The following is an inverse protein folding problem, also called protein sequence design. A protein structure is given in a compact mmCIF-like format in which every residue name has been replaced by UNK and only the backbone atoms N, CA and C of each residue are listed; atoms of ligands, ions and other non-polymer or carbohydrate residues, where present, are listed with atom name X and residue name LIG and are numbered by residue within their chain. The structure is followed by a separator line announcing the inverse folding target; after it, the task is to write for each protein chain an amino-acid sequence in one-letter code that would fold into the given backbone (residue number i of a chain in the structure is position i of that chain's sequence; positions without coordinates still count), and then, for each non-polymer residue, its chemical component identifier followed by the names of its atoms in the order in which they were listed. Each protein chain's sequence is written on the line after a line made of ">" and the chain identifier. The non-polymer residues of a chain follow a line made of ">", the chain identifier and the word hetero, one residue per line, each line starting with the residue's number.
data_IF_493525767722
#
_entry.id   IF_493525767722
#
_cell.length_a   1.000
_cell.length_b   1.000
_cell.length_c   1.000
_cell.angle_alpha   90.00
_cell.angle_beta   90.00
_cell.angle_gamma   90.00
#
_symmetry.space_group_name_H-M   'P 1'
#
loop_
_entity.id
_entity.type
_entity.pdbx_description
1 polymer ?
#
# COMPACT_ATOMS: atom_id res chain seq x y z
N UNK A 1 28.02 -61.19 -3.88
CA UNK A 1 26.92 -60.47 -3.87
C UNK A 1 26.78 -59.18 -2.66
N UNK A 2 26.83 -58.04 -3.36
CA UNK A 2 25.83 -57.14 -3.70
C UNK A 2 25.91 -56.55 -4.54
N UNK A 3 24.54 -57.08 -5.16
CA UNK A 3 23.82 -56.25 -6.27
C UNK A 3 22.82 -55.00 -5.95
N UNK A 4 22.53 -53.90 -6.10
CA UNK A 4 21.80 -52.75 -5.21
C UNK A 4 22.04 -51.28 -6.42
N UNK A 5 21.66 -51.55 -7.42
CA UNK A 5 21.67 -50.42 -8.44
C UNK A 5 20.80 -49.15 -8.05
N UNK A 6 20.90 -48.00 -7.92
CA UNK A 6 20.53 -46.76 -8.02
C UNK A 6 19.09 -46.75 -9.19
N UNK A 7 17.90 -47.01 -8.59
CA UNK A 7 16.52 -46.36 -9.47
C UNK A 7 16.26 -44.95 -9.50
N UNK A 8 16.81 -44.03 -10.36
CA UNK A 8 16.05 -42.31 -10.83
C UNK A 8 14.75 -42.07 -10.93
N UNK A 9 14.13 -41.70 -10.11
CA UNK A 9 12.74 -41.22 -9.88
C UNK A 9 12.73 -40.05 -11.53
N UNK A 10 11.69 -41.02 -12.05
CA UNK A 10 11.49 -40.12 -13.63
C UNK A 10 10.10 -39.45 -12.82
N UNK A 11 10.08 -38.26 -13.27
CA UNK A 11 8.23 -37.78 -13.39
C UNK A 11 8.16 -38.02 -14.24
N UNK A 12 6.21 -38.49 -13.98
CA UNK A 12 5.19 -38.42 -14.67
C UNK A 12 4.28 -37.37 -15.67
N UNK A 13 3.76 -38.04 -16.70
CA UNK A 13 3.77 -37.30 -17.97
C UNK A 13 2.37 -36.06 -17.42
N UNK A 14 2.42 -34.68 -18.84
CA UNK A 14 1.20 -33.99 -18.27
C UNK A 14 0.66 -34.11 -19.40
N UNK A 15 -0.81 -34.21 -18.38
CA UNK A 15 -2.02 -34.46 -19.47
C UNK A 15 -2.42 -33.28 -19.74
N UNK A 16 -2.68 -33.04 -20.86
CA UNK A 16 -3.34 -32.18 -22.01
C UNK A 16 -4.63 -31.74 -20.88
N UNK A 17 -4.82 -30.08 -20.96
CA UNK A 17 -6.00 -29.73 -20.62
C UNK A 17 -6.85 -29.72 -21.58
N UNK A 18 -8.08 -29.92 -21.79
CA UNK A 18 -9.06 -30.11 -22.94
C UNK A 18 -9.88 -28.41 -23.24
N UNK A 19 -9.57 -28.23 -24.33
CA UNK A 19 -10.38 -26.93 -24.69
C UNK A 19 -11.32 -26.17 -23.75
N UNK A 20 -11.11 -25.17 -22.96
CA UNK A 20 -12.71 -24.18 -22.86
C UNK A 20 -13.74 -23.88 -23.80
N UNK A 21 -14.91 -24.52 -23.76
CA UNK A 21 -15.75 -23.84 -24.28
C UNK A 21 -15.75 -22.45 -24.14
N UNK A 22 -16.41 -21.91 -24.75
CA UNK A 22 -16.84 -20.08 -24.86
C UNK A 22 -18.23 -20.17 -24.89
N UNK A 23 -18.73 -20.07 -23.30
CA UNK A 23 -20.27 -19.61 -23.14
C UNK A 23 -20.61 -18.32 -24.09
N UNK A 24 -21.15 -18.27 -24.73
CA UNK A 24 -21.95 -17.03 -25.29
C UNK A 24 -22.75 -16.89 -24.58
N UNK A 25 -23.16 -15.69 -23.74
CA UNK A 25 -24.36 -14.93 -23.16
C UNK A 25 -25.30 -13.93 -24.23
N UNK A 26 -26.22 -14.27 -23.64
CA UNK A 26 -27.51 -13.82 -24.66
C UNK A 26 -27.54 -12.17 -24.27
N UNK A 27 -27.82 -11.20 -25.89
CA UNK A 27 -28.02 -9.65 -25.92
C UNK A 27 -29.10 -9.66 -24.57
N UNK A 28 -29.14 -9.18 -23.60
CA UNK A 28 -30.45 -8.36 -22.90
C UNK A 28 -30.83 -6.91 -23.65
N UNK A 29 -32.03 -6.62 -24.45
CA UNK A 29 -32.74 -5.49 -25.01
C UNK A 29 -32.82 -4.36 -23.54
N UNK A 30 -32.64 -3.23 -24.05
CA UNK A 30 -33.22 -1.93 -22.86
C UNK A 30 -34.47 -1.94 -22.62
N UNK A 31 -35.16 -1.82 -21.16
CA UNK A 31 -36.49 -1.09 -21.05
C UNK A 31 -36.68 0.22 -21.40
N UNK A 32 -37.71 0.67 -22.05
CA UNK A 32 -38.28 2.25 -22.30
C UNK A 32 -38.37 2.66 -21.37
N UNK A 33 -38.10 4.38 -21.56
CA UNK A 33 -37.97 5.28 -20.47
C UNK A 33 -39.36 5.70 -20.48
N UNK A 34 -39.87 5.93 -19.61
CA UNK A 34 -41.22 6.49 -19.21
C UNK A 34 -41.08 7.45 -18.21
N UNK A 35 -41.39 8.79 -18.35
CA UNK A 35 -41.29 9.55 -17.12
C UNK A 35 -42.80 9.79 -16.46
N UNK A 36 -42.58 10.08 -15.05
CA UNK A 36 -44.04 10.49 -14.24
C UNK A 36 -42.99 10.97 -13.15
N UNK A 37 -43.01 12.32 -13.07
CA UNK A 37 -43.58 13.42 -11.88
C UNK A 37 -43.59 13.18 -10.51
N UNK A 38 -43.00 14.17 -10.00
CA UNK A 38 -42.74 15.22 -8.67
C UNK A 38 -43.90 14.19 -7.72
N UNK A 39 -42.83 13.45 -7.01
CA UNK A 39 -43.06 13.54 -5.09
C UNK A 39 -41.49 13.13 -4.66
N UNK A 40 -40.36 14.25 -4.67
CA UNK A 40 -39.13 13.60 -4.06
C UNK A 40 -37.97 15.18 -3.92
N UNK A 41 -38.96 15.59 -3.12
CA UNK A 41 -38.10 16.80 -2.05
C UNK A 41 -38.93 17.24 -0.70
N UNK A 42 -38.84 16.66 0.28
CA UNK A 42 -39.16 17.12 1.37
C UNK A 42 -38.54 16.23 2.67
N UNK A 43 -37.86 14.95 2.44
CA UNK A 43 -37.20 14.36 3.63
C UNK A 43 -35.74 14.52 3.87
N UNK A 44 -34.75 15.35 3.36
CA UNK A 44 -33.56 15.48 3.34
C UNK A 44 -33.27 16.75 3.65
N UNK A 45 -33.84 17.72 4.35
CA UNK A 45 -33.54 19.27 4.79
C UNK A 45 -34.36 19.12 6.18
N UNK A 46 -34.81 18.06 7.04
CA UNK A 46 -35.40 17.97 8.05
C UNK A 46 -33.95 17.62 9.51
N UNK A 47 -33.35 16.61 8.82
CA UNK A 47 -31.99 15.59 9.57
C UNK A 47 -30.88 16.95 9.25
N UNK A 48 -30.77 18.07 8.41
CA UNK A 48 -29.72 18.97 8.31
C UNK A 48 -29.92 20.25 9.55
N UNK A 49 -31.07 20.23 9.67
CA UNK A 49 -30.93 21.75 11.01
C UNK A 49 -31.48 21.03 12.19
N UNK A 50 -30.93 20.06 12.50
CA UNK A 50 -31.05 19.58 14.17
C UNK A 50 -30.14 19.27 14.60
N UNK A 51 -28.87 19.38 13.95
CA UNK A 51 -27.71 19.06 14.45
C UNK A 51 -26.72 20.94 14.63
N UNK A 52 -27.23 21.56 14.33
CA UNK A 52 -26.67 23.27 14.45
C UNK A 52 -26.35 23.62 15.77
N UNK A 53 -26.65 23.26 16.81
CA UNK A 53 -26.94 23.22 18.40
C UNK A 53 -26.24 23.14 19.36
N UNK A 54 -24.99 21.71 18.92
CA UNK A 54 -24.44 21.46 19.60
C UNK A 54 -23.01 21.41 19.15
N UNK A 55 -21.83 22.27 19.52
CA UNK A 55 -20.64 22.17 18.88
C UNK A 55 -19.76 21.06 19.62
N UNK A 56 -20.00 20.46 18.57
CA UNK A 56 -19.61 19.00 19.70
C UNK A 56 -18.87 18.50 17.78
N UNK A 57 -17.03 18.88 17.97
CA UNK A 57 -16.74 18.56 16.99
C UNK A 57 -16.64 17.39 16.87
N UNK A 58 -17.18 16.76 15.48
CA UNK A 58 -17.39 14.99 15.42
C UNK A 58 -16.27 14.99 14.34
N UNK A 59 -14.70 14.42 15.16
CA UNK A 59 -14.15 13.99 14.22
C UNK A 59 -13.85 12.15 14.26
N UNK A 60 -14.72 12.03 13.52
CA UNK A 60 -14.27 10.41 12.98
C UNK A 60 -12.93 9.93 12.70
N UNK A 61 -12.53 9.44 13.80
CA UNK A 61 -11.33 8.70 13.12
C UNK A 61 -11.60 6.95 12.19
N UNK A 62 -12.33 7.80 10.72
CA UNK A 62 -11.99 5.97 10.03
C UNK A 62 -11.21 5.31 9.81
N UNK A 63 -11.31 3.73 10.34
CA UNK A 63 -9.81 3.41 10.11
C UNK A 63 -9.91 2.91 8.28
N UNK A 64 -9.02 3.61 8.06
CA UNK A 64 -8.75 3.32 6.61
C UNK A 64 -8.55 1.64 6.40
N UNK A 65 -8.49 1.26 5.22
CA UNK A 65 -8.12 -0.14 4.58
C UNK A 65 -6.87 -0.28 4.57
N UNK A 66 -5.72 -0.66 5.14
CA UNK A 66 -4.49 -0.41 4.47
C UNK A 66 -4.21 -1.45 2.81
N UNK A 67 -3.90 -0.33 1.77
CA UNK A 67 -3.32 -0.56 0.31
C UNK A 67 -1.76 1.04 0.73
N UNK A 68 -1.14 0.27 0.10
CA UNK A 68 -0.33 1.11 -0.01
C UNK A 68 -0.20 2.48 -0.68
N UNK A 69 -1.23 2.94 -1.01
CA UNK A 69 -1.70 4.19 -1.25
C UNK A 69 -2.78 3.78 -0.43
N UNK A 70 -2.90 5.13 0.23
CA UNK A 70 -4.59 5.35 0.82
C UNK A 70 -5.59 5.70 -0.32
N UNK A 71 -6.43 5.42 -0.94
CA UNK A 71 -7.54 5.83 -1.63
C UNK A 71 -7.09 5.58 -2.87
N UNK A 72 -5.79 5.47 -3.47
CA UNK A 72 -5.45 5.26 -4.27
C UNK A 72 -3.57 6.80 -4.68
N UNK A 73 -3.46 7.45 -3.63
CA UNK A 73 -3.03 8.58 -3.51
C UNK A 73 -1.73 8.26 -3.04
N UNK A 74 -0.30 8.67 -3.16
CA UNK A 74 0.91 8.48 -2.78
C UNK A 74 0.98 9.46 -1.46
N UNK A 75 1.32 9.00 -0.51
CA UNK A 75 1.97 9.33 0.61
C UNK A 75 3.30 9.93 0.99
N UNK A 76 4.16 9.52 0.21
CA UNK A 76 5.77 10.02 0.47
C UNK A 76 5.63 10.88 -0.31
N UNK A 77 5.83 12.80 0.43
CA UNK A 77 6.12 13.82 -0.33
C UNK A 77 7.42 14.29 -0.67
N UNK A 78 8.56 13.75 -0.09
CA UNK A 78 9.63 14.22 0.15
C UNK A 78 10.93 13.35 0.32
N UNK A 79 11.82 13.10 -0.37
CA UNK A 79 12.49 12.11 -0.17
C UNK A 79 14.06 12.72 0.03
N UNK A 80 14.71 12.60 1.23
CA UNK A 80 16.12 13.50 1.51
C UNK A 80 16.97 12.08 1.35
N UNK A 81 18.04 12.80 0.39
CA UNK A 81 19.38 11.58 0.58
C UNK A 81 20.49 12.27 1.40
N UNK A 82 21.17 12.01 1.98
CA UNK A 82 21.73 12.54 2.99
C UNK A 82 23.41 11.86 3.07
N UNK A 83 24.28 12.19 2.22
CA UNK A 83 25.18 11.95 1.97
C UNK A 83 27.00 12.68 2.49
N UNK A 84 27.50 12.14 2.26
CA UNK A 84 29.32 12.80 2.52
C UNK A 84 30.36 12.81 1.72
N UNK A 85 31.02 13.36 1.17
CA UNK A 85 31.43 13.34 0.22
C UNK A 85 33.25 12.80 0.11
N UNK A 86 33.52 12.55 1.48
CA UNK A 86 35.07 12.17 1.64
C UNK A 86 35.02 10.39 2.03
N UNK A 87 33.83 10.65 3.08
CA UNK A 87 33.33 8.99 4.12
C UNK A 87 33.44 8.10 3.50
N UNK A 88 34.30 6.51 3.84
CA UNK A 88 33.88 5.57 2.94
C UNK A 88 32.75 4.90 3.32
N UNK A 89 31.83 4.96 4.01
CA UNK A 89 30.47 4.35 4.99
C UNK A 89 29.59 5.46 3.52
N UNK A 90 29.82 6.11 3.11
CA UNK A 90 28.79 6.93 1.87
C UNK A 90 28.60 5.92 0.73
N UNK A 91 30.24 5.31 0.05
CA UNK A 91 30.61 5.21 -1.13
C UNK A 91 29.46 4.39 -2.11
N UNK A 92 28.27 3.76 -1.55
CA UNK A 92 27.14 3.32 -2.07
C UNK A 92 26.08 4.33 -2.50
N UNK A 93 25.72 5.12 -1.43
CA UNK A 93 25.37 6.37 -1.95
C UNK A 93 25.38 7.32 -2.95
N UNK A 94 26.54 8.09 -3.03
CA UNK A 94 27.13 8.09 -4.15
C UNK A 94 26.87 7.57 -5.26
N UNK A 95 27.20 6.24 -5.13
CA UNK A 95 27.12 5.76 -6.77
C UNK A 95 25.62 5.49 -7.00
N UNK A 96 25.07 5.52 -5.74
CA UNK A 96 23.40 5.35 -6.21
C UNK A 96 22.71 6.80 -6.99
N UNK A 97 23.52 7.89 -6.42
CA UNK A 97 23.28 9.14 -6.45
C UNK A 97 23.62 9.62 -8.63
N UNK A 98 24.35 8.78 -8.81
CA UNK A 98 24.83 8.58 -9.93
C UNK A 98 24.36 7.90 -11.22
N UNK A 99 23.83 7.19 -10.68
CA UNK A 99 23.07 6.07 -11.72
C UNK A 99 21.89 5.54 -11.36
N UNK A 100 21.51 5.32 -10.26
CA UNK A 100 19.92 5.14 -10.37
C UNK A 100 19.09 6.47 -9.59
N UNK A 101 19.50 7.29 -8.67
CA UNK A 101 18.83 8.52 -8.74
C UNK A 101 17.63 9.21 -9.83
N UNK A 102 18.60 8.95 -11.22
CA UNK A 102 17.89 10.04 -12.22
C UNK A 102 16.48 9.03 -12.49
N UNK A 103 17.02 8.37 -12.56
CA UNK A 103 15.99 6.69 -12.92
C UNK A 103 14.95 7.03 -12.14
N UNK A 104 15.12 7.22 -11.26
CA UNK A 104 14.21 7.11 -9.80
C UNK A 104 13.29 8.24 -10.03
N UNK A 105 13.85 9.63 -9.97
CA UNK A 105 13.17 10.95 -10.31
C UNK A 105 12.23 10.55 -11.22
N UNK A 106 12.55 10.21 -12.54
CA UNK A 106 11.59 10.32 -13.72
C UNK A 106 10.77 9.32 -13.54
N UNK A 107 10.85 8.08 -12.94
CA UNK A 107 9.61 7.26 -12.54
C UNK A 107 8.80 7.75 -11.79
N UNK A 108 8.96 8.74 -11.14
CA UNK A 108 8.23 9.37 -9.50
C UNK A 108 8.01 10.70 -9.75
N UNK A 109 7.57 11.40 -10.69
CA UNK A 109 8.05 12.89 -11.16
C UNK A 109 6.88 13.40 -9.81
N UNK A 110 6.17 12.79 -8.92
CA UNK A 110 5.13 13.46 -7.36
C UNK A 110 6.25 13.48 -6.33
N UNK A 111 7.15 12.76 -6.42
CA UNK A 111 8.30 12.65 -5.50
C UNK A 111 9.49 13.97 -5.10
N UNK A 112 9.60 14.56 -4.39
CA UNK A 112 10.38 15.85 -4.02
C UNK A 112 11.69 15.11 -3.72
N UNK A 113 12.88 14.51 -4.94
CA UNK A 113 13.92 14.08 -3.95
C UNK A 113 15.07 15.24 -3.80
N UNK A 114 15.29 15.63 -2.66
CA UNK A 114 16.36 16.13 -2.34
C UNK A 114 17.94 15.74 -1.69
N UNK A 115 19.24 16.60 -2.50
CA UNK A 115 20.36 15.33 -1.94
C UNK A 115 20.84 16.56 -0.78
N UNK A 116 21.30 16.04 0.59
CA UNK A 116 21.81 16.88 1.63
C UNK A 116 23.19 16.24 1.60
N UNK A 117 24.39 17.32 1.84
CA UNK A 117 25.70 16.72 2.07
C UNK A 117 26.17 16.97 3.88
N UNK A 118 26.14 16.01 4.20
CA UNK A 118 26.45 16.08 5.35
C UNK A 118 27.87 15.10 6.18
N UNK A 119 28.37 16.45 6.23
CA UNK A 119 30.16 15.93 6.47
C UNK A 119 29.98 15.58 7.82
N UNK A 120 31.00 13.79 8.11
CA UNK A 120 31.43 13.42 9.18
C UNK A 120 30.18 12.82 9.79
N UNK A 121 28.96 12.80 9.30
CA UNK A 121 27.85 11.85 9.78
C UNK A 121 27.36 10.45 8.68
N UNK A 122 26.80 9.30 8.85
CA UNK A 122 26.67 8.06 8.21
C UNK A 122 25.47 8.77 7.07
N UNK A 123 25.58 8.25 6.29
CA UNK A 123 24.16 8.06 5.25
C UNK A 123 23.14 7.86 5.84
N UNK A 124 21.75 8.46 5.42
CA UNK A 124 20.60 7.80 5.69
C UNK A 124 19.60 8.59 4.16
N UNK A 125 18.73 7.82 4.20
CA UNK A 125 17.35 8.25 3.73
C UNK A 125 16.21 8.68 4.75
N UNK A 126 16.12 9.79 4.43
CA UNK A 126 14.44 10.36 5.36
C UNK A 126 13.25 10.34 4.15
N UNK A 127 12.45 9.97 4.42
CA UNK A 127 10.97 10.18 3.59
C UNK A 127 9.77 11.19 4.56
N UNK A 128 9.99 11.89 4.28
CA UNK A 128 8.66 12.61 5.04
C UNK A 128 7.28 12.35 3.95
N UNK A 129 6.03 12.28 4.73
CA UNK A 129 4.81 11.44 4.52
C UNK A 129 3.23 13.08 4.53
N UNK A 130 2.47 12.38 3.72
CA UNK A 130 1.46 13.46 3.79
C UNK A 130 1.17 13.18 5.58
N UNK A 131 1.18 12.59 6.13
CA UNK A 131 0.69 12.49 7.35
C UNK A 131 1.51 13.57 8.39
N UNK A 132 2.33 13.96 7.70
CA UNK A 132 3.44 14.44 8.75
C UNK A 132 4.66 13.63 9.47
N UNK A 133 4.20 12.06 9.38
CA UNK A 133 5.26 11.60 9.66
C UNK A 133 6.59 11.22 9.09
N UNK A 134 7.34 10.69 9.81
CA UNK A 134 8.71 11.00 8.69
C UNK A 134 9.48 9.81 9.18
N UNK A 135 10.22 8.82 8.08
CA UNK A 135 10.95 7.83 8.31
C UNK A 135 12.42 7.90 8.18
N UNK A 136 13.17 7.70 8.64
CA UNK A 136 14.86 7.34 8.79
C UNK A 136 15.35 6.23 8.37
N UNK A 137 16.03 5.57 7.19
CA UNK A 137 16.71 4.47 6.93
C UNK A 137 18.20 4.55 6.94
N UNK A 138 19.21 4.01 8.17
CA UNK A 138 20.37 4.37 7.55
C UNK A 138 21.04 3.69 6.69
N UNK A 139 21.61 4.04 5.59
CA UNK A 139 22.26 3.37 4.55
C UNK A 139 23.74 3.10 4.29
N UNK A 140 24.29 3.01 5.71
CA UNK A 140 25.56 2.81 6.01
C UNK A 140 26.28 1.82 4.92
N UNK A 141 27.46 1.57 4.22
CA UNK A 141 27.88 0.56 3.68
C UNK A 141 27.18 -0.56 2.82
N UNK A 142 26.13 -0.04 2.54
CA UNK A 142 25.14 -0.49 1.65
C UNK A 142 25.64 -0.21 0.09
N UNK A 143 25.52 -1.35 -0.89
CA UNK A 143 25.07 -1.70 -2.41
C UNK A 143 24.45 -0.44 -3.01
N UNK A 144 24.58 0.20 -3.97
CA UNK A 144 23.74 1.05 -4.77
C UNK A 144 21.88 0.99 -4.70
N UNK A 145 22.24 -0.84 -5.39
CA UNK A 145 21.12 -1.30 -5.53
C UNK A 145 19.95 -1.86 -4.61
N UNK A 146 21.08 -2.08 -3.05
CA UNK A 146 20.12 -2.48 -1.76
C UNK A 146 19.62 -0.95 -1.58
N UNK A 147 20.37 -0.15 -1.73
CA UNK A 147 19.97 1.73 -1.29
C UNK A 147 18.45 2.19 -2.25
N UNK A 148 18.36 1.36 -3.65
CA UNK A 148 17.16 1.38 -4.32
C UNK A 148 15.96 0.79 -3.78
N UNK A 149 16.09 -0.30 -3.23
CA UNK A 149 15.39 -0.80 -2.71
C UNK A 149 14.97 -0.60 -1.55
N UNK A 150 15.90 0.08 -0.55
CA UNK A 150 15.32 1.32 0.56
C UNK A 150 14.34 2.24 0.25
N UNK A 151 15.27 2.58 -0.66
CA UNK A 151 14.23 3.68 -1.57
C UNK A 151 12.62 3.59 -2.16
N UNK A 152 12.90 2.80 -2.56
CA UNK A 152 11.32 1.99 -3.16
C UNK A 152 10.97 1.66 -1.99
N UNK A 153 11.32 0.81 -0.86
CA UNK A 153 10.37 0.63 0.74
C UNK A 153 9.51 2.18 0.92
N UNK A 154 10.40 2.99 1.11
CA UNK A 154 9.99 4.17 1.65
C UNK A 154 8.92 4.44 1.14
N UNK A 155 8.94 4.81 -0.70
CA UNK A 155 8.21 5.40 -1.48
C UNK A 155 6.71 4.35 -1.22
N UNK A 156 6.92 2.81 -1.60
CA UNK A 156 5.57 2.23 -1.09
C UNK A 156 5.02 2.23 0.36
N UNK A 157 5.74 2.65 1.38
CA UNK A 157 5.09 3.02 2.88
C UNK A 157 3.94 4.20 2.73
N UNK A 158 3.13 4.09 3.51
CA UNK A 158 2.63 4.94 4.15
C UNK A 158 2.84 6.29 5.49
N UNK A 159 4.51 5.87 6.10
CA UNK A 159 4.78 6.57 6.94
C UNK A 159 4.34 6.27 8.48
N UNK A 160 3.19 5.32 8.28
CA UNK A 160 3.10 4.86 9.79
C UNK A 160 4.35 3.94 10.99
N UNK A 161 4.10 4.02 11.94
CA UNK A 161 4.61 3.73 12.66
C UNK A 161 4.99 2.31 12.74
N UNK A 162 6.10 1.64 12.62
CA UNK A 162 5.93 -0.29 12.83
C UNK A 162 5.13 -0.55 13.62
N UNK A 163 4.51 -1.17 14.31
CA UNK A 163 3.96 -1.83 15.27
C UNK A 163 3.54 -2.89 15.07
N UNK A 164 4.23 -4.11 15.94
CA UNK A 164 3.88 -5.51 16.21
C UNK A 164 2.49 -5.75 16.03
N UNK A 165 1.78 -6.29 15.18
CA UNK A 165 0.35 -6.68 15.11
C UNK A 165 -0.08 -7.78 15.84
N UNK A 166 -0.89 -7.88 16.53
CA UNK A 166 -1.61 -9.30 17.43
C UNK A 166 -1.89 -9.85 16.67
N UNK A 167 -2.66 -9.76 15.67
CA UNK A 167 -3.65 -10.56 14.29
C UNK A 167 -3.19 -9.95 13.38
N UNK A 168 -2.93 -10.67 12.32
CA UNK A 168 -3.08 -10.51 10.95
C UNK A 168 -3.87 -10.14 10.30
N UNK A 169 -5.23 -10.15 10.19
CA UNK A 169 -6.12 -9.52 10.00
C UNK A 169 -7.11 -8.60 11.00
N UNK A 170 -7.57 -7.34 11.06
CA UNK A 170 -8.09 -6.59 11.55
C UNK A 170 -9.49 -6.34 11.00
N UNK A 171 -10.63 -6.64 11.56
CA UNK A 171 -12.31 -5.82 10.46
C UNK A 171 -12.66 -5.33 11.75
N UNK A 172 -13.24 -4.46 11.40
CA UNK A 172 -14.33 -3.25 12.18
C UNK A 172 -15.74 -4.32 12.18
N UNK A 173 -16.04 -5.48 11.22
CA UNK A 173 -17.08 -5.83 11.71
C UNK A 173 -17.26 -7.61 11.32
N UNK A 174 -16.91 -8.03 12.63
CA UNK A 174 -16.37 -9.27 13.21
C UNK A 174 -17.64 -10.48 12.92
N UNK A 175 -18.88 -10.06 12.93
CA UNK A 175 -19.89 -11.27 12.04
C UNK A 175 -20.59 -9.72 11.33
N UNK A 176 -21.72 -10.99 10.67
CA UNK A 176 -22.89 -10.27 9.34
C UNK A 176 -24.01 -10.72 10.06
N UNK A 177 -24.17 -11.95 10.68
CA UNK A 177 -25.47 -12.06 11.10
C UNK A 177 -25.78 -11.81 12.58
N UNK A 178 -24.63 -11.53 13.12
CA UNK A 178 -24.77 -11.42 14.82
C UNK A 178 -23.36 -11.93 15.66
N UNK A 179 -23.24 -11.81 16.64
CA UNK A 179 -22.14 -12.47 17.41
C UNK A 179 -22.71 -13.76 17.95
N UNK A 180 -22.23 -14.71 18.30
CA UNK A 180 -22.98 -16.39 19.01
C UNK A 180 -23.22 -15.91 20.56
N UNK A 181 -23.95 -16.16 20.78
CA UNK A 181 -24.74 -16.51 22.42
C UNK A 181 -25.92 -17.20 22.67
N UNK A 182 -25.53 -17.43 24.14
CA UNK A 182 -25.89 -19.12 24.42
C UNK A 182 -27.26 -18.70 24.86
N UNK A 183 -27.91 -17.25 24.64
CA UNK A 183 -29.22 -17.00 25.14
C UNK A 183 -30.44 -17.36 24.14
N UNK A 184 -29.93 -17.73 23.07
CA UNK A 184 -30.88 -17.82 21.96
C UNK A 184 -32.03 -18.89 22.41
N UNK A 185 -32.76 -18.83 22.48
CA UNK A 185 -34.11 -19.72 22.68
C UNK A 185 -34.34 -19.65 20.93
N UNK A 186 -34.57 -21.39 20.25
CA UNK A 186 -35.26 -21.47 19.21
C UNK A 186 -36.94 -22.15 19.15
#
# INVERSE_FOLDING_TARGET
>A
TPSGLLSYNQPPPLHAFPARRRFSLPAKSPPPLIALSRHFEESKLLIAIYFFSSGTQWSSPLPSPLNMALRGVWQLKKLVVSYCDWGGSSRGIRAFMESQMPAFKEKNPQLEVVTELNRGQHPYLKGFYKSNNNRVVCVKNMDPEEIHSCATRLRNSLGRKVVKLRTRHVTKNPSVQGTWNTDVRF
#
